data_IF_088226069120
#
_entry.id   IF_088226069120
#
_cell.length_a   1.000
_cell.length_b   1.000
_cell.length_c   1.000
_cell.angle_alpha   90.00
_cell.angle_beta   90.00
_cell.angle_gamma   90.00
#
_symmetry.space_group_name_H-M   'P 1'
#
loop_
_entity.id
_entity.type
_entity.pdbx_description
1 polymer ?
#
# COMPACT_ATOMS: atom_id res chain seq x y z
N UNK A 1 2.65 20.56 -18.96
CA UNK A 1 1.38 19.68 -18.02
C UNK A 1 0.87 18.44 -19.38
N UNK A 2 1.17 17.15 -19.41
CA UNK A 2 0.68 16.47 -20.31
C UNK A 2 -0.66 16.48 -19.01
N UNK A 3 -1.59 15.88 -20.30
CA UNK A 3 -3.25 15.76 -19.71
C UNK A 3 -3.13 13.98 -19.52
N UNK A 4 -3.57 14.30 -18.11
CA UNK A 4 -3.58 12.76 -17.31
C UNK A 4 -4.82 11.99 -18.42
N UNK A 5 -4.40 10.58 -18.71
CA UNK A 5 -5.17 9.56 -19.39
C UNK A 5 -6.01 9.01 -18.50
N UNK A 6 -7.28 9.99 -18.57
CA UNK A 6 -8.61 9.19 -18.46
C UNK A 6 -9.21 7.71 -18.03
N UNK A 7 -8.56 6.68 -18.51
CA UNK A 7 -8.46 5.49 -19.12
C UNK A 7 -8.06 5.44 -17.14
N UNK A 8 -6.81 5.69 -16.41
CA UNK A 8 -6.04 5.58 -15.31
C UNK A 8 -7.04 5.29 -14.13
N UNK A 9 -8.12 6.57 -14.64
CA UNK A 9 -9.54 6.74 -13.58
C UNK A 9 -10.79 6.10 -13.67
N UNK A 10 -10.91 5.42 -14.97
CA UNK A 10 -11.76 4.42 -15.18
C UNK A 10 -11.45 3.01 -14.37
N UNK A 11 -10.27 2.69 -14.25
CA UNK A 11 -9.92 1.47 -13.78
C UNK A 11 -10.13 1.46 -12.36
N UNK A 12 -10.10 2.48 -11.43
CA UNK A 12 -10.33 2.71 -9.85
C UNK A 12 -11.56 2.76 -9.52
N UNK A 13 -12.54 3.67 -10.72
CA UNK A 13 -14.40 3.24 -10.12
C UNK A 13 -15.26 2.67 -10.60
N UNK A 14 -14.11 1.55 -11.20
CA UNK A 14 -15.24 0.11 -11.75
C UNK A 14 -15.51 -0.54 -11.36
N UNK A 15 -16.61 -0.93 -9.97
CA UNK A 15 -17.21 -1.69 -9.52
C UNK A 15 -18.41 -0.58 -9.32
N UNK A 16 -19.41 -1.31 -10.49
CA UNK A 16 -20.91 -0.68 -10.72
C UNK A 16 -21.45 0.31 -10.45
N UNK A 17 -20.21 1.60 -10.32
CA UNK A 17 -21.14 3.01 -10.68
C UNK A 17 -20.82 3.13 -12.34
N UNK A 18 -22.04 3.13 -12.82
CA UNK A 18 -22.37 3.00 -14.63
C UNK A 18 -22.00 4.76 -14.61
N UNK A 19 -20.32 4.91 -15.15
CA UNK A 19 -20.12 6.05 -15.63
C UNK A 19 -20.67 6.15 -17.16
N UNK A 20 -21.66 7.08 -17.03
CA UNK A 20 -21.81 7.33 -18.54
C UNK A 20 -20.62 7.60 -19.79
N UNK A 21 -20.55 6.95 -20.84
CA UNK A 21 -19.95 7.30 -21.90
C UNK A 21 -20.02 8.94 -22.18
N UNK A 22 -18.94 9.34 -21.75
CA UNK A 22 -18.13 11.01 -22.51
C UNK A 22 -17.84 10.64 -23.51
N UNK A 23 -19.19 11.56 -24.23
CA UNK A 23 -18.42 11.74 -26.07
C UNK A 23 -17.18 12.71 -26.03
N UNK A 24 -16.12 12.34 -26.69
CA UNK A 24 -15.37 13.59 -27.35
C UNK A 24 -15.72 14.44 -28.36
N UNK A 25 -16.15 15.16 -27.61
CA UNK A 25 -16.45 16.32 -28.46
C UNK A 25 -15.91 17.90 -28.17
N UNK A 26 -15.53 18.70 -28.72
CA UNK A 26 -14.97 20.18 -28.69
C UNK A 26 -14.74 20.50 -27.13
N UNK A 27 -13.31 20.64 -26.75
CA UNK A 27 -12.77 20.72 -25.42
C UNK A 27 -13.91 22.04 -24.64
N UNK A 28 -14.57 23.05 -25.36
CA UNK A 28 -15.10 24.06 -24.28
C UNK A 28 -16.60 23.66 -24.29
N UNK A 29 -17.14 22.81 -24.84
CA UNK A 29 -18.86 23.05 -24.84
C UNK A 29 -18.72 22.34 -23.91
N UNK A 30 -18.53 20.97 -23.53
CA UNK A 30 -19.06 20.29 -22.79
C UNK A 30 -18.30 20.12 -20.68
N UNK A 31 -17.86 21.39 -20.96
CA UNK A 31 -17.30 21.32 -19.63
C UNK A 31 -18.67 21.65 -18.28
N UNK A 32 -19.96 22.11 -18.85
CA UNK A 32 -20.65 22.05 -17.87
C UNK A 32 -21.57 20.57 -17.58
N UNK A 33 -21.09 20.02 -18.91
CA UNK A 33 -22.11 18.51 -19.35
C UNK A 33 -21.01 17.85 -18.00
N UNK A 34 -20.25 17.71 -17.91
CA UNK A 34 -18.67 17.12 -17.29
C UNK A 34 -19.05 17.82 -15.95
N UNK A 35 -18.91 18.64 -15.19
CA UNK A 35 -19.55 19.38 -14.38
C UNK A 35 -20.76 19.08 -13.24
N UNK A 36 -21.72 18.56 -13.79
CA UNK A 36 -23.16 18.33 -13.71
C UNK A 36 -23.05 16.30 -13.44
N UNK A 37 -22.03 15.88 -14.30
CA UNK A 37 -22.03 14.24 -14.53
C UNK A 37 -21.18 14.03 -12.89
N UNK A 38 -20.05 14.73 -13.08
CA UNK A 38 -19.30 14.69 -11.72
C UNK A 38 -20.05 14.91 -10.65
N UNK A 39 -20.79 16.03 -10.97
CA UNK A 39 -21.63 16.48 -9.18
C UNK A 39 -22.99 15.39 -9.11
N UNK A 40 -23.07 14.97 -10.14
CA UNK A 40 -24.07 13.77 -9.88
C UNK A 40 -23.82 11.95 -9.30
N UNK A 41 -22.60 12.05 -9.80
CA UNK A 41 -21.67 10.85 -9.30
C UNK A 41 -21.32 11.18 -7.61
N UNK A 42 -20.96 12.41 -7.66
CA UNK A 42 -20.41 12.63 -5.60
C UNK A 42 -21.97 12.70 -5.22
N UNK A 43 -23.20 12.53 -5.50
CA UNK A 43 -24.76 12.78 -4.81
C UNK A 43 -25.12 11.52 -5.09
N UNK A 44 -24.48 10.60 -5.73
CA UNK A 44 -25.10 9.46 -5.68
C UNK A 44 -23.87 8.25 -4.62
N UNK A 45 -22.47 8.68 -4.63
CA UNK A 45 -21.99 8.48 -3.60
C UNK A 45 -22.17 8.43 -2.27
N UNK A 46 -23.11 6.92 -1.58
CA UNK A 46 -23.26 6.85 -0.19
C UNK A 46 -22.67 7.78 0.63
N UNK A 47 -22.04 6.87 2.11
CA UNK A 47 -21.03 7.74 3.22
C UNK A 47 -19.88 7.16 2.97
N UNK A 48 -19.81 6.73 1.33
CA UNK A 48 -18.60 6.40 0.88
C UNK A 48 -17.90 4.93 1.39
N UNK A 49 -17.46 4.26 0.32
CA UNK A 49 -17.33 2.95 0.74
C UNK A 49 -15.83 2.85 0.58
N UNK A 50 -15.26 2.34 2.07
CA UNK A 50 -13.54 2.27 1.81
C UNK A 50 -13.44 0.68 1.60
N UNK A 51 -12.41 1.04 0.92
CA UNK A 51 -12.00 -0.54 0.31
C UNK A 51 -11.03 -1.15 1.87
N UNK A 52 -10.96 -2.44 2.20
CA UNK A 52 -10.15 -2.81 3.32
C UNK A 52 -8.55 -3.14 2.59
N UNK A 53 -7.60 -2.15 3.46
CA UNK A 53 -6.90 -1.68 3.23
C UNK A 53 -5.84 -3.28 4.07
N UNK A 54 -4.91 -3.93 3.40
CA UNK A 54 -4.06 -4.87 3.75
C UNK A 54 -3.24 -4.40 4.61
N UNK A 55 -2.72 -3.68 4.07
CA UNK A 55 -2.31 -2.78 5.17
C UNK A 55 -2.19 -2.40 6.35
N UNK A 56 -3.16 -1.57 6.47
CA UNK A 56 -3.69 -1.05 7.44
C UNK A 56 -4.33 -2.07 8.46
N UNK A 57 -5.13 -3.57 7.62
CA UNK A 57 -5.45 -4.70 8.69
C UNK A 57 -4.28 -4.99 9.54
N UNK A 58 -3.49 -5.40 8.48
CA UNK A 58 -1.80 -5.73 8.93
C UNK A 58 -1.79 -4.89 10.34
N UNK A 59 -1.12 -4.03 10.14
CA UNK A 59 -0.91 -2.95 11.63
C UNK A 59 -2.29 -3.11 12.40
N UNK A 60 -3.22 -3.50 12.44
CA UNK A 60 -4.24 -3.70 13.06
C UNK A 60 -4.26 -5.08 13.74
N UNK A 61 -3.74 -5.57 13.35
CA UNK A 61 -3.31 -7.56 13.79
C UNK A 61 -2.26 -7.39 14.29
N UNK A 62 -1.15 -6.33 14.64
CA UNK A 62 -0.26 -6.42 15.98
C UNK A 62 -0.61 -5.99 17.03
N UNK A 63 -1.90 -5.41 17.34
CA UNK A 63 -1.92 -4.68 18.23
C UNK A 63 -1.86 -6.03 19.82
N UNK A 64 -1.82 -6.15 20.45
CA UNK A 64 -1.57 -7.03 21.21
C UNK A 64 -2.81 -6.76 22.52
N UNK A 65 -3.50 -7.82 22.79
CA UNK A 65 -4.36 -7.61 24.23
C UNK A 65 -4.32 -6.45 24.85
N UNK A 66 -5.22 -5.90 25.36
CA UNK A 66 -5.27 -4.85 26.59
C UNK A 66 -5.20 -6.01 27.64
N UNK A 67 -5.67 -7.23 27.44
CA UNK A 67 -5.62 -7.85 29.33
C UNK A 67 -4.30 -8.56 29.41
N UNK A 68 -2.83 -8.20 28.93
CA UNK A 68 -2.12 -8.74 29.21
C UNK A 68 -1.65 -9.72 28.81
N UNK A 69 -2.40 -10.57 28.19
CA UNK A 69 -2.15 -11.88 27.78
C UNK A 69 -1.17 -11.80 26.08
N UNK A 70 -0.13 -12.38 25.79
CA UNK A 70 0.04 -12.20 24.48
C UNK A 70 -0.13 -13.08 23.30
N UNK A 71 -2.09 -12.71 23.12
CA UNK A 71 -2.82 -13.07 22.10
C UNK A 71 -2.82 -11.41 21.64
N UNK A 72 -3.66 -11.79 20.26
CA UNK A 72 -3.99 -10.45 19.18
C UNK A 72 -5.26 -10.09 19.68
N UNK A 73 -5.23 -8.65 19.23
CA UNK A 73 -6.49 -7.64 20.12
C UNK A 73 -7.79 -8.16 19.61
N UNK A 74 -7.49 -8.09 17.87
CA UNK A 74 -8.27 -8.76 16.99
C UNK A 74 -8.02 -9.56 15.98
N UNK A 75 -7.95 -10.44 16.31
CA UNK A 75 -7.56 -12.10 15.78
C UNK A 75 -8.54 -12.12 14.36
N UNK A 76 -9.50 -11.57 14.01
CA UNK A 76 -10.55 -11.38 12.94
C UNK A 76 -9.52 -10.84 11.52
N UNK A 77 -8.17 -9.97 12.23
CA UNK A 77 -7.51 -9.04 11.20
C UNK A 77 -5.97 -9.98 10.59
N UNK A 78 -6.27 -11.18 11.44
CA UNK A 78 -4.90 -11.90 11.20
C UNK A 78 -6.22 -13.32 10.26
N UNK A 79 -7.12 -13.53 10.66
CA UNK A 79 -8.13 -14.05 9.70
C UNK A 79 -8.39 -13.63 8.48
N UNK A 80 -8.57 -12.55 8.19
CA UNK A 80 -8.42 -11.90 7.04
C UNK A 80 -7.28 -12.03 6.17
N UNK A 81 -6.06 -11.49 6.70
CA UNK A 81 -5.30 -11.77 6.10
C UNK A 81 -4.93 -12.82 5.35
N UNK A 82 -5.14 -13.54 6.32
CA UNK A 82 -4.63 -15.42 5.71
C UNK A 82 -5.96 -16.04 4.87
N UNK A 83 -7.01 -15.16 5.13
CA UNK A 83 -7.85 -15.64 3.36
C UNK A 83 -8.11 -14.96 2.16
N UNK A 84 -7.37 -13.69 2.61
CA UNK A 84 -6.93 -12.62 1.28
C UNK A 84 -5.81 -12.58 0.70
N UNK A 85 -4.82 -13.59 0.92
CA UNK A 85 -3.62 -13.74 -0.19
C UNK A 85 -4.50 -14.01 -1.44
N UNK A 86 -3.40 -13.31 -2.43
CA UNK A 86 -3.69 -13.33 -3.82
C UNK A 86 -3.20 -14.86 -4.56
N UNK A 87 -3.39 -15.14 -5.45
CA UNK A 87 -2.91 -16.27 -6.07
C UNK A 87 -1.11 -16.37 -6.21
N UNK A 88 -0.85 -15.26 -6.81
CA UNK A 88 0.43 -14.88 -6.95
C UNK A 88 1.44 -14.90 -5.45
N UNK A 89 0.98 -14.71 -4.62
CA UNK A 89 1.16 -14.85 -2.69
C UNK A 89 0.91 -13.40 -2.35
N UNK A 90 0.95 -12.43 -2.96
CA UNK A 90 0.79 -11.42 -2.57
C UNK A 90 -0.50 -11.04 -2.27
N UNK A 91 -0.07 -9.62 -1.13
CA UNK A 91 -1.27 -8.92 -0.80
C UNK A 91 -2.62 -7.08 -1.34
N UNK A 92 -3.33 -7.40 -1.43
CA UNK A 92 -2.99 -5.79 -2.44
C UNK A 92 -4.69 -5.76 -2.89
N UNK A 93 -4.84 -4.20 -3.72
CA UNK A 93 -5.97 -4.64 -4.40
C UNK A 93 -5.84 -4.55 -5.79
N UNK A 94 -7.10 -5.20 -6.20
CA UNK A 94 -7.19 -5.15 -7.72
C UNK A 94 -5.94 -4.85 -8.95
N UNK A 95 -5.88 -3.70 -8.21
CA UNK A 95 -5.16 -2.59 -9.24
C UNK A 95 -3.48 -2.86 -8.76
N UNK A 96 -3.04 -2.90 -9.44
CA UNK A 96 -1.32 -3.80 -9.37
C UNK A 96 -0.06 -2.10 -9.50
N UNK A 97 0.22 -1.81 -8.21
CA UNK A 97 1.00 -1.03 -8.47
C UNK A 97 2.15 -1.84 -7.61
N UNK A 98 3.51 -1.93 -8.16
CA UNK A 98 4.36 -2.85 -7.72
C UNK A 98 4.72 -2.11 -6.16
N UNK A 99 5.12 -1.00 -5.74
CA UNK A 99 5.55 0.06 -4.83
C UNK A 99 4.49 -0.62 -3.42
N UNK A 100 2.83 -0.17 -3.97
CA UNK A 100 2.05 -0.68 -3.35
C UNK A 100 2.04 -2.31 -2.86
N UNK A 101 1.83 -3.04 -3.35
CA UNK A 101 1.88 -4.44 -3.57
C UNK A 101 2.64 -5.41 -2.78
N UNK A 102 4.43 -4.27 -2.75
CA UNK A 102 5.34 -4.88 -1.79
C UNK A 102 4.87 -4.22 -0.09
N UNK A 103 4.72 -3.46 -0.28
CA UNK A 103 4.40 -2.71 0.78
C UNK A 103 3.26 -3.67 1.27
N UNK A 104 2.08 -3.66 0.80
CA UNK A 104 0.73 -4.59 1.51
C UNK A 104 1.33 -5.93 1.55
N UNK A 105 2.37 -6.66 0.87
CA UNK A 105 2.74 -8.12 1.48
C UNK A 105 3.66 -8.20 2.23
N UNK A 106 4.30 -6.99 2.47
CA UNK A 106 4.85 -7.24 3.41
C UNK A 106 4.53 -7.38 4.74
N UNK A 107 4.14 -6.35 4.63
CA UNK A 107 3.06 -5.67 5.79
C UNK A 107 2.59 -6.77 6.58
N UNK A 108 1.78 -8.05 5.52
CA UNK A 108 0.81 -8.98 5.92
C UNK A 108 1.77 -10.43 6.39
N UNK A 109 2.82 -10.36 6.29
CA UNK A 109 4.39 -10.91 6.48
C UNK A 109 4.67 -10.30 7.91
N UNK A 110 4.73 -9.51 8.37
CA UNK A 110 5.04 -8.96 9.59
C UNK A 110 4.34 -9.14 10.38
N UNK A 111 2.82 -9.40 10.43
CA UNK A 111 1.74 -9.59 11.16
C UNK A 111 1.61 -11.33 11.32
N UNK A 112 2.06 -12.01 10.29
CA UNK A 112 1.41 -13.06 10.35
C UNK A 112 2.58 -14.03 11.56
N UNK A 113 4.13 -13.34 10.70
CA UNK A 113 5.22 -13.75 11.50
C UNK A 113 5.55 -13.14 13.16
N UNK A 114 4.86 -11.96 13.25
CA UNK A 114 4.78 -11.80 15.09
C UNK A 114 4.18 -12.77 15.70
N UNK A 115 3.17 -12.77 14.93
CA UNK A 115 1.94 -14.53 15.77
C UNK A 115 2.47 -15.46 15.49
N UNK A 116 3.70 -15.89 14.68
CA UNK A 116 4.31 -17.13 14.15
C UNK A 116 2.79 -18.41 13.54
N UNK A 117 2.30 -17.64 13.18
CA UNK A 117 0.74 -18.11 12.56
C UNK A 117 1.01 -18.58 11.02
N UNK A 118 0.34 -19.00 9.80
CA UNK A 118 0.54 -19.23 8.60
C UNK A 118 1.59 -19.06 7.75
N UNK A 119 2.92 -20.19 8.15
CA UNK A 119 3.91 -19.76 7.37
C UNK A 119 4.23 -19.74 6.12
N UNK A 120 3.64 -20.47 5.67
CA UNK A 120 3.52 -21.11 4.48
C UNK A 120 2.51 -19.77 3.05
N UNK A 121 1.83 -18.80 3.68
CA UNK A 121 1.41 -17.72 3.15
C UNK A 121 2.66 -16.81 3.25
N UNK A 122 3.60 -16.83 4.72
CA UNK A 122 4.51 -15.67 4.35
C UNK A 122 5.51 -16.13 3.93
N UNK A 123 6.06 -17.37 3.05
CA UNK A 123 6.78 -18.26 1.68
C UNK A 123 6.10 -17.46 0.98
N UNK A 124 5.02 -18.02 0.45
CA UNK A 124 4.58 -17.52 -1.00
C UNK A 124 4.77 -15.88 -1.19
N UNK A 125 4.31 -14.90 0.43
CA UNK A 125 4.38 -13.41 0.11
C UNK A 125 5.84 -13.14 0.16
N UNK A 126 6.71 -13.79 0.51
CA UNK A 126 8.75 -13.69 0.04
C UNK A 126 8.68 -13.88 -1.20
N UNK A 127 8.42 -14.91 -1.75
CA UNK A 127 8.64 -15.31 -3.09
C UNK A 127 8.19 -14.33 -4.34
N UNK A 128 6.68 -13.45 -3.65
CA UNK A 128 6.30 -12.70 -4.26
C UNK A 128 7.25 -11.45 -4.79
N UNK A 129 7.80 -11.02 -3.23
CA UNK A 129 8.72 -9.93 -3.18
C UNK A 129 9.82 -10.06 -4.03
N UNK A 130 10.47 -11.20 -3.95
CA UNK A 130 12.00 -11.49 -4.17
C UNK A 130 11.28 -11.43 -6.16
N UNK A 131 10.75 -11.98 -6.75
CA UNK A 131 10.63 -11.89 -8.07
C UNK A 131 10.38 -10.59 -8.23
N UNK A 132 9.66 -9.41 -7.83
CA UNK A 132 9.41 -8.31 -7.65
C UNK A 132 9.94 -6.95 -7.30
N UNK A 133 11.33 -7.22 -6.70
CA UNK A 133 12.19 -6.49 -6.05
C UNK A 133 12.96 -5.35 -7.12
N UNK A 134 13.21 -6.07 -8.49
CA UNK A 134 14.00 -5.28 -9.57
C UNK A 134 13.05 -4.68 -10.43
N UNK A 135 11.46 -4.44 -10.10
CA UNK A 135 10.69 -3.61 -10.46
C UNK A 135 10.71 -2.41 -10.16
N UNK A 136 11.02 -2.39 -8.42
CA UNK A 136 10.93 -1.15 -8.12
C UNK A 136 11.69 0.22 -8.69
N UNK A 137 12.62 -0.19 -9.26
CA UNK A 137 13.52 1.19 -9.93
C UNK A 137 13.24 1.39 -11.10
N UNK A 138 12.35 0.35 -11.95
CA UNK A 138 11.93 0.35 -13.67
C UNK A 138 10.72 1.33 -13.71
N UNK A 139 9.27 1.13 -12.59
CA UNK A 139 8.22 1.95 -13.40
C UNK A 139 8.64 3.18 -12.73
N UNK A 140 7.96 4.19 -14.08
CA UNK A 140 7.98 5.15 -14.49
C UNK A 140 8.21 6.05 -13.34
N UNK A 141 8.81 7.30 -12.99
CA UNK A 141 8.75 7.90 -12.07
C UNK A 141 7.88 8.84 -11.91
N UNK A 142 6.45 8.66 -13.06
CA UNK A 142 5.65 9.49 -12.84
C UNK A 142 4.07 9.17 -11.93
N UNK A 143 4.55 7.85 -11.07
CA UNK A 143 3.78 7.07 -10.29
C UNK A 143 4.20 6.53 -8.95
N UNK A 144 4.85 7.48 -8.42
CA UNK A 144 5.66 6.68 -6.81
C UNK A 144 4.76 7.10 -5.31
N UNK A 145 4.13 6.00 -4.93
CA UNK A 145 3.85 5.87 -4.05
C UNK A 145 4.14 7.04 -2.61
N UNK A 146 3.54 7.79 -2.47
CA UNK A 146 3.71 8.70 -1.37
C UNK A 146 4.48 8.07 -0.10
N UNK A 147 5.44 8.85 0.20
CA UNK A 147 6.12 7.91 1.75
C UNK A 147 7.16 6.42 1.30
N UNK A 148 6.88 6.14 -0.08
CA UNK A 148 7.49 4.63 -0.28
C UNK A 148 8.96 4.61 0.35
N UNK A 149 9.59 5.81 -0.15
CA UNK A 149 11.13 5.71 0.80
C UNK A 149 11.12 5.84 2.19
N UNK A 150 10.01 6.13 2.74
CA UNK A 150 10.34 6.01 4.21
C UNK A 150 9.12 4.69 4.63
N UNK A 151 8.36 3.99 4.21
CA UNK A 151 7.44 2.77 4.62
C UNK A 151 8.35 1.62 4.16
N UNK A 152 8.83 1.61 3.67
CA UNK A 152 9.40 0.55 2.72
C UNK A 152 10.67 0.20 3.57
N UNK A 153 11.48 1.04 3.73
CA UNK A 153 13.02 0.71 4.51
C UNK A 153 12.27 0.61 5.91
N UNK A 154 11.26 1.28 6.61
CA UNK A 154 10.50 0.93 8.07
C UNK A 154 10.00 -0.94 8.23
N UNK A 155 9.70 -1.05 7.72
CA UNK A 155 8.72 -2.72 6.85
C UNK A 155 10.10 -3.23 6.89
N UNK A 156 11.62 -3.06 6.00
CA UNK A 156 12.36 -4.06 5.94
C UNK A 156 13.09 -3.89 7.63
N UNK A 157 13.69 -3.03 8.03
CA UNK A 157 13.70 -3.01 9.17
C UNK A 157 12.65 -4.00 10.73
N UNK A 158 11.68 -3.68 10.35
CA UNK A 158 10.79 -4.73 11.32
C UNK A 158 10.40 -6.30 10.97
N UNK A 159 10.73 -6.46 9.38
CA UNK A 159 10.84 -7.46 9.19
C UNK A 159 12.31 -8.50 9.34
N UNK A 160 13.24 -7.75 9.29
CA UNK A 160 14.80 -8.15 9.95
C UNK A 160 14.67 -8.82 10.95
N UNK A 161 13.93 -7.64 12.08
CA UNK A 161 14.18 -8.15 13.36
C UNK A 161 13.35 -8.88 13.97
N UNK A 162 12.01 -9.73 13.26
CA UNK A 162 11.72 -10.89 13.10
C UNK A 162 12.19 -12.56 12.61
N UNK A 163 13.32 -11.90 12.36
CA UNK A 163 14.14 -12.95 10.88
C UNK A 163 13.72 -13.29 9.89
N UNK A 164 12.99 -12.32 8.99
CA UNK A 164 12.06 -12.50 8.02
C UNK A 164 13.68 -12.33 7.46
N UNK A 165 14.15 -12.76 6.56
CA UNK A 165 15.68 -12.75 5.64
C UNK A 165 15.15 -12.19 3.71
N UNK A 166 15.03 -11.09 3.35
CA UNK A 166 14.71 -10.09 2.84
C UNK A 166 16.05 -9.52 1.97
N UNK A 167 16.07 -9.97 0.42
CA UNK A 167 17.88 -9.66 -0.16
C UNK A 167 17.68 -8.25 0.26
N UNK A 168 18.83 -7.55 1.07
CA UNK A 168 19.20 -6.47 1.41
C UNK A 168 20.64 -5.62 0.46
N UNK A 169 21.18 -6.41 -0.25
CA UNK A 169 22.02 -6.23 -1.36
C UNK A 169 22.10 -5.84 -2.52
N UNK A 170 20.46 -5.83 -2.79
CA UNK A 170 19.86 -5.01 -3.71
C UNK A 170 20.33 -3.88 -4.03
N UNK A 171 20.86 -3.18 -5.21
CA UNK A 171 21.18 -1.93 -5.40
C UNK A 171 19.66 -0.85 -5.37
N UNK A 172 18.40 -1.48 -5.84
CA UNK A 172 17.77 -0.67 -5.51
C UNK A 172 17.06 0.08 -4.39
N UNK A 173 17.65 -1.38 -3.05
CA UNK A 173 17.64 -0.58 -1.59
C UNK A 173 18.43 0.57 -1.57
N UNK A 174 19.87 0.63 -1.96
CA UNK A 174 20.91 1.87 -2.11
C UNK A 174 20.03 3.23 -2.25
N UNK A 175 19.34 3.32 -3.23
CA UNK A 175 18.61 4.05 -4.09
C UNK A 175 17.38 4.75 -2.95
N UNK A 176 16.67 4.11 -2.65
CA UNK A 176 15.54 4.14 -1.81
C UNK A 176 15.67 4.86 -0.35
N UNK A 177 16.87 4.33 0.24
CA UNK A 177 17.53 4.56 1.27
C UNK A 177 18.51 5.59 1.15
N UNK A 178 19.11 6.17 0.07
CA UNK A 178 19.19 7.30 -0.18
C UNK A 178 18.07 8.70 -0.59
N UNK A 179 17.01 8.32 -1.12
CA UNK A 179 15.87 9.11 -0.94
C UNK A 179 15.13 9.66 0.29
N UNK A 180 15.13 8.52 1.12
CA UNK A 180 14.65 8.51 2.58
C UNK A 180 16.14 9.60 3.36
N UNK A 181 16.85 9.58 3.29
CA UNK A 181 17.86 9.82 3.64
C UNK A 181 17.81 11.86 3.55
N UNK A 182 17.80 11.94 1.73
CA UNK A 182 17.39 13.54 1.01
C UNK A 182 16.25 13.95 1.80
N UNK A 183 15.20 13.17 1.85
CA UNK A 183 13.74 13.82 2.78
C UNK A 183 13.60 14.01 4.10
N UNK A 184 14.66 13.19 4.71
CA UNK A 184 14.64 13.35 6.16
C UNK A 184 15.77 14.80 6.44
N UNK A 185 16.46 15.10 5.46
CA UNK A 185 17.39 16.51 5.49
C UNK A 185 16.17 17.71 5.47
N UNK A 186 14.69 17.62 4.99
CA UNK A 186 14.00 18.51 4.85
C UNK A 186 13.00 18.81 5.61
N UNK A 187 13.10 17.64 6.90
CA UNK A 187 12.35 17.60 8.08
C UNK A 187 12.93 18.67 9.05
N UNK A 188 12.06 19.29 9.77
CA UNK A 188 12.71 19.65 11.22
C UNK A 188 13.01 18.71 12.25
N UNK A 189 14.05 18.73 12.73
CA UNK A 189 15.05 17.94 13.78
C UNK A 189 14.16 17.44 14.87
N UNK A 190 12.91 18.14 15.23
CA UNK A 190 11.58 17.86 15.98
C UNK A 190 10.95 17.22 15.82
N UNK A 191 10.70 17.26 14.85
CA UNK A 191 9.47 16.49 13.90
C UNK A 191 10.24 15.23 13.49
N UNK A 192 11.78 14.93 13.32
CA UNK A 192 12.65 14.00 12.70
C UNK A 192 12.44 13.16 14.05
N UNK A 193 12.25 13.52 15.47
CA UNK A 193 12.56 12.22 16.30
C UNK A 193 11.28 11.79 16.52
N UNK A 194 10.12 12.65 16.38
CA UNK A 194 8.80 12.00 16.72
C UNK A 194 8.70 11.00 15.96
N UNK A 195 8.95 10.99 14.91
CA UNK A 195 8.60 10.28 13.53
C UNK A 195 9.95 8.82 13.83
N UNK A 196 10.83 8.83 14.38
CA UNK A 196 11.42 7.31 14.94
C UNK A 196 11.26 7.10 16.48
N UNK A 197 10.21 7.85 16.79
CA UNK A 197 9.90 7.31 18.38
C UNK A 197 8.72 6.54 17.88
N UNK A 198 7.80 7.26 16.93
CA UNK A 198 6.23 6.81 16.68
C UNK A 198 6.61 5.04 15.97
N UNK A 199 7.84 5.15 14.83
CA UNK A 199 8.14 3.79 14.15
C UNK A 199 8.68 2.71 14.92
N UNK A 200 9.00 3.00 16.28
CA UNK A 200 9.81 1.87 16.97
C UNK A 200 9.40 0.89 17.85
N UNK A 201 7.68 1.43 17.84
CA UNK A 201 6.95 0.18 18.12
C UNK A 201 6.80 -1.23 17.79
#
# INVERSE_FOLDING_TARGET
>A
MKPIKVEALKSVINRDVLVPDIPHKDEQSGMPEMIDAIGTALRSMGDGEISISAYDTAWVALLKSLNGDNTPQFPSCIDWIARNQLLDGSWGDDFFLVQDRIINTLACIIALKSWKVHDDACKKGLSFIYENMSRLTKDDDNWTLCGFEIIFPMLLEKAKNLGVNIPLDDPTLEAIYAKRELKFTKIPRDVHSMLYQQLSF
#
